data_IF_902003779810
#
_entry.id   IF_902003779810
#
_cell.length_a   1.000
_cell.length_b   1.000
_cell.length_c   1.000
_cell.angle_alpha   90.00
_cell.angle_beta   90.00
_cell.angle_gamma   90.00
#
_symmetry.space_group_name_H-M   'P 1'
#
loop_
_entity.id
_entity.type
_entity.pdbx_description
1 polymer ?
#
# COMPACT_ATOMS: atom_id res chain seq x y z
N UNK A 1 -0.61 -43.64 4.24
CA UNK A 1 0.41 -41.85 3.97
C UNK A 1 -0.27 -40.90 4.63
N UNK A 2 -0.73 -40.40 5.26
CA UNK A 2 -1.62 -39.34 5.76
C UNK A 2 -1.80 -38.29 5.15
N UNK A 3 -2.86 -38.29 4.48
CA UNK A 3 -4.06 -36.92 3.64
C UNK A 3 -4.66 -35.88 4.84
N UNK A 4 -3.45 -35.65 5.65
CA UNK A 4 -3.36 -34.43 6.94
C UNK A 4 -2.46 -33.46 6.98
N UNK A 5 -2.33 -32.84 5.79
CA UNK A 5 -1.42 -31.89 5.60
C UNK A 5 -2.15 -29.95 5.07
N UNK A 6 -2.06 -29.05 5.34
CA UNK A 6 -2.62 -27.95 4.89
C UNK A 6 -4.36 -27.41 4.78
N UNK A 7 -4.99 -27.26 6.45
CA UNK A 7 -5.96 -26.78 6.38
C UNK A 7 -4.81 -25.53 6.66
N UNK A 8 -5.55 -24.94 5.58
CA UNK A 8 -5.38 -22.56 5.22
C UNK A 8 -5.96 -22.65 6.27
N UNK A 9 -5.23 -21.96 7.00
CA UNK A 9 -6.19 -21.30 8.35
C UNK A 9 -6.43 -19.91 7.94
N UNK A 10 -7.51 -19.78 7.71
CA UNK A 10 -7.67 -18.27 6.85
C UNK A 10 -7.66 -17.65 8.17
N UNK A 11 -6.37 -16.81 8.15
CA UNK A 11 -5.92 -15.63 8.91
C UNK A 11 -6.81 -14.68 9.15
N UNK A 12 -7.55 -14.13 10.19
CA UNK A 12 -8.72 -13.98 10.37
C UNK A 12 -8.08 -12.04 10.08
N UNK A 13 -9.00 -11.19 9.27
CA UNK A 13 -8.68 -9.41 9.14
C UNK A 13 -8.09 -8.73 10.62
N UNK A 14 -9.08 -9.51 11.62
CA UNK A 14 -8.38 -9.06 12.63
C UNK A 14 -7.00 -9.09 13.56
N UNK A 15 -6.19 -10.41 13.23
CA UNK A 15 -5.15 -10.80 13.46
C UNK A 15 -4.08 -10.02 12.76
N UNK A 16 -4.18 -9.84 10.95
CA UNK A 16 -3.68 -9.20 10.67
C UNK A 16 -3.44 -7.87 10.81
N UNK A 17 -4.56 -7.36 11.41
CA UNK A 17 -4.84 -5.99 11.93
C UNK A 17 -3.71 -5.88 13.61
N UNK A 18 -3.95 -7.02 13.99
CA UNK A 18 -3.36 -6.62 15.35
C UNK A 18 -2.14 -6.69 15.24
N UNK A 19 -1.05 -7.79 13.83
CA UNK A 19 0.17 -8.41 13.72
C UNK A 19 1.06 -6.40 13.32
N UNK A 20 -0.48 -6.06 12.49
CA UNK A 20 0.06 -4.59 11.73
C UNK A 20 0.29 -3.27 13.24
N UNK A 21 -0.83 -3.58 14.07
CA UNK A 21 -0.81 -2.16 15.61
C UNK A 21 0.95 -2.89 15.86
N UNK A 22 0.69 -3.93 16.46
CA UNK A 22 1.95 -4.01 17.30
C UNK A 22 3.48 -4.01 16.56
N UNK A 23 3.75 -4.24 15.00
CA UNK A 23 4.60 -3.57 14.47
C UNK A 23 4.85 -2.27 14.44
N UNK A 24 4.00 -1.58 14.20
CA UNK A 24 3.38 -0.03 14.04
C UNK A 24 4.20 0.35 16.07
N UNK A 25 3.29 0.04 16.84
CA UNK A 25 4.07 0.36 18.30
C UNK A 25 5.38 0.22 18.30
N UNK A 26 5.64 -0.96 18.20
CA UNK A 26 7.22 -1.58 18.43
C UNK A 26 8.71 -0.56 17.38
N UNK A 27 7.89 -0.39 16.37
CA UNK A 27 8.54 -0.12 15.26
C UNK A 27 8.49 2.30 15.61
N UNK A 28 7.25 2.12 16.57
CA UNK A 28 7.11 3.75 16.85
C UNK A 28 8.50 4.36 17.34
N UNK A 29 9.42 3.76 18.03
CA UNK A 29 10.40 4.06 18.53
C UNK A 29 10.89 5.60 18.60
N UNK A 30 10.54 6.12 17.11
CA UNK A 30 10.88 7.89 16.80
C UNK A 30 9.21 8.36 17.04
N UNK A 31 8.25 8.37 18.17
CA UNK A 31 6.88 8.83 18.34
C UNK A 31 7.29 10.52 17.66
N UNK A 32 8.26 11.15 17.39
CA UNK A 32 7.65 12.57 16.95
C UNK A 32 7.75 12.57 15.48
N UNK A 33 7.92 11.66 14.40
CA UNK A 33 7.77 11.62 13.08
C UNK A 33 6.66 10.91 12.87
N UNK A 34 6.13 9.64 13.90
CA UNK A 34 4.71 9.31 13.60
C UNK A 34 3.75 10.45 14.05
N UNK A 35 3.65 10.80 15.22
CA UNK A 35 3.03 11.84 15.57
C UNK A 35 2.45 13.83 14.78
N UNK A 36 4.07 13.87 14.25
CA UNK A 36 4.13 14.71 12.90
C UNK A 36 3.40 14.45 11.27
N UNK A 37 3.55 12.37 11.46
CA UNK A 37 2.61 11.80 9.93
C UNK A 37 1.31 12.14 9.70
N UNK A 38 0.88 11.78 11.62
CA UNK A 38 -0.95 12.08 12.07
C UNK A 38 -1.14 13.57 11.70
N UNK A 39 -0.38 14.59 11.96
CA UNK A 39 -1.23 15.72 12.55
C UNK A 39 -0.92 16.48 10.71
N UNK A 40 0.37 15.80 10.12
CA UNK A 40 0.67 16.49 8.92
C UNK A 40 -0.65 16.31 7.57
N UNK A 41 -1.24 15.01 8.30
CA UNK A 41 -2.31 13.85 7.54
C UNK A 41 -3.36 14.55 7.63
N UNK A 42 -3.44 14.74 9.16
CA UNK A 42 -5.00 15.65 9.58
C UNK A 42 -5.23 16.86 8.80
N UNK A 43 -4.50 17.90 8.89
CA UNK A 43 -3.75 18.92 8.51
C UNK A 43 -4.29 18.81 6.91
N UNK A 44 -3.51 18.18 6.25
CA UNK A 44 -3.60 18.28 4.63
C UNK A 44 -5.02 17.62 4.30
N UNK A 45 -5.75 16.91 5.14
CA UNK A 45 -7.39 16.42 4.60
C UNK A 45 -8.14 17.70 4.81
N UNK A 46 -8.23 18.53 6.06
CA UNK A 46 -8.42 19.46 6.47
C UNK A 46 -8.66 20.53 5.53
N UNK A 47 -7.47 21.14 5.12
CA UNK A 47 -7.42 21.70 3.71
C UNK A 47 -7.37 21.19 2.54
N UNK A 48 -7.77 20.11 2.42
CA UNK A 48 -8.33 19.62 1.08
C UNK A 48 -9.50 19.98 1.48
N UNK A 49 -10.63 19.49 2.24
CA UNK A 49 -11.99 20.24 2.44
C UNK A 49 -12.46 21.43 2.19
N UNK A 50 -11.61 22.13 3.30
CA UNK A 50 -12.05 23.92 3.04
C UNK A 50 -11.62 24.02 1.98
N UNK A 51 -10.95 23.60 1.00
CA UNK A 51 -10.26 24.35 -0.26
C UNK A 51 -11.58 23.63 -1.31
N UNK A 52 -12.40 22.90 -1.34
CA UNK A 52 -13.35 22.72 -2.02
C UNK A 52 -14.86 23.50 -1.79
N UNK A 53 -15.02 23.63 -0.26
CA UNK A 53 -15.63 25.09 0.27
C UNK A 53 -15.88 26.32 0.07
N UNK A 54 -14.29 26.14 -0.15
CA UNK A 54 -14.02 27.56 -0.59
C UNK A 54 -14.18 28.09 -1.87
N UNK A 55 -13.72 26.64 -2.63
CA UNK A 55 -14.01 27.37 -4.31
C UNK A 55 -15.69 27.98 -4.35
N UNK A 56 -16.66 26.57 -3.87
CA UNK A 56 -17.90 26.77 -3.54
C UNK A 56 -18.61 28.73 -3.54
N UNK A 57 -17.82 29.03 -1.96
CA UNK A 57 -18.28 30.18 -1.87
C UNK A 57 -18.21 31.52 -2.86
N UNK A 58 -16.30 31.16 -3.25
CA UNK A 58 -15.79 32.02 -4.21
C UNK A 58 -16.75 32.26 -5.59
N UNK A 59 -17.45 30.88 -6.20
CA UNK A 59 -18.43 31.14 -7.16
C UNK A 59 -19.69 31.79 -7.11
N UNK A 60 -19.95 31.81 -5.55
CA UNK A 60 -21.35 32.87 -5.50
C UNK A 60 -20.82 34.13 -5.07
N UNK A 61 -19.85 34.56 -4.58
CA UNK A 61 -19.03 36.14 -4.74
C UNK A 61 -18.94 36.42 -6.25
N UNK A 62 -18.39 35.82 -7.38
CA UNK A 62 -18.47 35.53 -8.44
C UNK A 62 -20.19 36.20 -9.19
N UNK A 63 -20.77 35.32 -8.75
CA UNK A 63 -22.28 35.85 -8.93
C UNK A 63 -22.61 37.03 -8.78
N UNK A 64 -22.40 37.52 -7.70
CA UNK A 64 -22.72 38.32 -6.82
C UNK A 64 -22.52 39.86 -7.59
N UNK A 65 -21.22 39.89 -8.30
CA UNK A 65 -20.71 40.92 -9.58
C UNK A 65 -20.05 42.33 -8.68
N UNK A 66 -19.67 41.64 -7.48
CA UNK A 66 -18.75 42.49 -6.63
C UNK A 66 -17.10 42.34 -7.05
N UNK A 67 -16.97 42.76 -7.89
CA UNK A 67 -15.06 42.74 -8.24
C UNK A 67 -14.36 43.01 -7.50
N UNK A 68 -14.37 43.93 -6.17
CA UNK A 68 -13.58 43.96 -5.12
C UNK A 68 -13.57 42.83 -3.56
N UNK A 69 -14.84 42.24 -3.62
CA UNK A 69 -14.95 41.08 -3.06
C UNK A 69 -14.00 40.11 -3.66
N UNK A 70 -14.43 40.14 -5.05
CA UNK A 70 -13.59 38.88 -5.53
C UNK A 70 -12.39 38.57 -5.90
N UNK A 71 -12.02 39.93 -6.15
CA UNK A 71 -10.08 39.78 -6.38
C UNK A 71 -9.27 39.55 -4.48
N UNK A 72 -10.67 40.17 -3.81
CA UNK A 72 -9.46 39.19 -2.41
C UNK A 72 -9.23 37.97 -2.17
N UNK A 73 -11.40 37.30 -2.86
CA UNK A 73 -11.20 35.72 -2.88
C UNK A 73 -10.28 35.36 -3.95
N UNK A 74 -9.60 35.98 -4.63
CA UNK A 74 -8.51 34.83 -5.71
C UNK A 74 -7.16 35.22 -4.82
N UNK A 75 -7.35 36.29 -4.36
CA UNK A 75 -5.94 36.30 -3.46
C UNK A 75 -5.67 35.30 -2.14
N UNK A 76 -7.14 35.32 -1.60
CA UNK A 76 -7.17 33.97 -0.29
C UNK A 76 -6.86 33.02 -1.44
N UNK A 77 -7.44 32.01 -2.02
CA UNK A 77 -7.59 30.86 -3.00
C UNK A 77 -6.16 31.12 -3.35
N UNK A 78 -5.38 31.77 -3.90
CA UNK A 78 -3.94 31.67 -4.14
C UNK A 78 -3.18 31.05 -2.92
N UNK A 79 -3.43 31.93 -2.01
CA UNK A 79 -2.56 31.82 -0.56
C UNK A 79 -2.96 29.97 -0.08
N UNK A 80 -4.44 29.86 -0.08
CA UNK A 80 -4.45 28.25 0.41
C UNK A 80 -4.07 27.19 -0.40
N UNK A 81 -3.65 27.35 -1.91
CA UNK A 81 -2.92 26.67 -2.78
C UNK A 81 -1.54 26.35 -2.40
N UNK A 82 -1.25 27.44 -2.82
CA UNK A 82 0.18 27.87 -2.15
C UNK A 82 0.47 26.57 -0.85
N UNK A 83 -0.23 27.07 0.36
CA UNK A 83 -0.53 26.43 1.74
C UNK A 83 -0.46 24.92 1.27
N UNK A 84 -1.24 24.48 0.17
CA UNK A 84 -1.53 23.20 0.27
C UNK A 84 -0.27 22.51 -0.65
N UNK A 85 0.38 23.42 -1.56
CA UNK A 85 1.85 22.88 -2.06
C UNK A 85 2.77 22.41 -1.15
N UNK A 86 2.84 23.57 -0.27
CA UNK A 86 3.61 23.56 1.34
C UNK A 86 3.17 21.64 1.81
N UNK A 87 2.51 21.68 2.11
CA UNK A 87 1.53 20.19 2.65
C UNK A 87 2.35 19.14 1.81
N UNK A 88 1.96 19.43 0.60
CA UNK A 88 2.13 18.61 -0.20
C UNK A 88 3.38 18.18 -0.48
N UNK A 89 4.65 18.85 -0.30
CA UNK A 89 6.15 18.36 -0.54
C UNK A 89 6.23 18.16 1.12
N UNK A 90 6.14 18.70 2.12
CA UNK A 90 6.17 18.83 3.29
C UNK A 90 5.69 16.46 4.04
N UNK A 91 4.88 16.57 3.83
CA UNK A 91 3.94 14.77 4.01
C UNK A 91 4.88 13.81 3.79
N UNK A 92 5.04 13.90 2.73
CA UNK A 92 6.08 12.68 1.79
C UNK A 92 7.03 12.93 2.61
N UNK A 93 7.87 14.19 2.83
CA UNK A 93 9.25 14.19 3.46
C UNK A 93 9.23 13.35 4.67
N UNK A 94 8.26 13.56 5.50
CA UNK A 94 8.37 13.12 6.81
C UNK A 94 7.36 11.73 6.47
N UNK A 95 6.68 11.33 5.66
CA UNK A 95 6.87 10.01 5.49
C UNK A 95 7.92 8.96 5.27
N UNK A 96 9.00 9.67 4.69
CA UNK A 96 10.07 8.99 4.35
C UNK A 96 11.01 8.62 5.29
N UNK A 97 11.21 9.90 5.98
CA UNK A 97 11.74 9.85 7.49
C UNK A 97 11.19 8.81 8.28
N UNK A 98 9.91 8.79 8.57
CA UNK A 98 8.66 7.75 9.24
C UNK A 98 9.63 6.05 8.38
N UNK A 99 9.21 5.93 7.14
CA UNK A 99 9.97 4.34 6.66
C UNK A 99 11.68 4.46 7.26
N UNK A 100 11.92 5.12 6.65
CA UNK A 100 13.88 5.09 6.84
C UNK A 100 13.79 4.47 8.21
N UNK A 101 13.37 4.79 8.95
CA UNK A 101 13.54 4.92 10.57
C UNK A 101 12.89 3.30 10.80
N UNK A 102 12.04 3.58 10.58
CA UNK A 102 11.02 2.16 10.67
C UNK A 102 11.68 0.59 9.85
N UNK A 103 12.41 0.97 8.96
CA UNK A 103 13.39 0.19 7.89
C UNK A 103 15.07 -0.44 8.98
N UNK A 104 15.30 0.94 9.75
CA UNK A 104 15.90 0.35 10.68
C UNK A 104 16.12 -0.37 11.68
N UNK A 105 14.87 -0.08 12.31
CA UNK A 105 14.93 -0.81 13.31
C UNK A 105 14.73 -2.23 13.39
N UNK A 106 13.29 -2.35 11.99
CA UNK A 106 13.27 -3.52 11.49
C UNK A 106 14.87 -4.40 11.53
N UNK A 107 15.69 -3.77 10.28
CA UNK A 107 16.74 -4.74 10.09
C UNK A 107 17.34 -4.28 11.35
N UNK A 108 17.69 -4.01 12.28
CA UNK A 108 18.64 -4.06 13.86
C UNK A 108 18.02 -4.97 14.61
N UNK A 109 16.53 -5.17 14.49
CA UNK A 109 15.38 -6.01 14.95
C UNK A 109 16.00 -7.51 14.29
N UNK A 110 15.67 -7.88 13.63
CA UNK A 110 16.01 -8.95 12.50
C UNK A 110 17.53 -9.36 12.67
N UNK A 111 18.24 -8.69 12.60
CA UNK A 111 19.79 -9.09 12.95
C UNK A 111 20.33 -9.55 13.96
N UNK A 112 19.57 -8.82 15.27
CA UNK A 112 20.17 -9.32 16.40
C UNK A 112 19.41 -10.69 17.12
N UNK A 113 18.14 -10.88 16.46
CA UNK A 113 17.20 -12.66 16.37
C UNK A 113 18.47 -13.26 15.71
N UNK A 114 18.81 -12.91 13.95
CA UNK A 114 19.99 -13.75 13.84
C UNK A 114 21.02 -14.23 14.38
N UNK A 115 21.50 -13.04 15.11
CA UNK A 115 23.00 -13.36 16.00
C UNK A 115 22.57 -14.12 17.02
N UNK A 116 21.91 -14.19 17.60
CA UNK A 116 21.37 -15.54 18.97
C UNK A 116 20.48 -16.58 18.40
N UNK A 117 20.83 -16.56 17.37
CA UNK A 117 20.25 -18.42 17.01
C UNK A 117 21.66 -19.00 16.84
N UNK A 118 21.41 -20.79 17.11
CA UNK A 118 22.39 -21.73 17.60
C UNK A 118 23.14 -22.14 16.18
N UNK A 119 24.10 -22.77 16.12
CA UNK A 119 24.91 -23.16 14.86
C UNK A 119 24.30 -23.94 13.81
N UNK A 120 23.30 -24.59 14.66
CA UNK A 120 22.77 -25.86 13.88
C UNK A 120 21.47 -25.33 13.36
N UNK A 121 20.87 -24.12 13.26
CA UNK A 121 19.98 -23.51 12.42
C UNK A 121 20.89 -23.22 10.85
N UNK A 122 22.06 -22.68 11.08
CA UNK A 122 22.65 -22.49 9.89
C UNK A 122 23.27 -24.09 9.24
N UNK A 123 23.29 -24.67 9.27
CA UNK A 123 23.37 -25.63 8.60
C UNK A 123 22.32 -26.63 7.83
N UNK A 124 21.14 -26.20 8.22
CA UNK A 124 19.75 -27.05 7.18
C UNK A 124 19.43 -25.93 6.83
N UNK A 125 19.58 -24.84 6.65
CA UNK A 125 19.14 -23.33 5.60
C UNK A 125 20.04 -22.56 4.92
N UNK A 126 19.83 -22.45 3.52
CA UNK A 126 20.85 -21.48 2.46
C UNK A 126 20.36 -20.50 3.09
N UNK A 127 21.80 -19.81 3.39
CA UNK A 127 22.22 -18.75 4.38
C UNK A 127 21.99 -17.64 2.84
N UNK A 128 21.94 -17.61 1.87
CA UNK A 128 21.52 -16.63 0.96
C UNK A 128 19.86 -16.02 0.57
N UNK A 129 19.20 -17.25 0.47
CA UNK A 129 17.92 -17.53 0.74
C UNK A 129 17.06 -16.84 1.31
N UNK A 130 17.73 -17.25 2.70
CA UNK A 130 17.00 -16.54 4.02
C UNK A 130 17.36 -15.69 3.69
N UNK A 131 18.67 -14.84 3.76
CA UNK A 131 18.70 -13.36 3.78
C UNK A 131 18.11 -12.56 2.64
N UNK A 132 17.74 -12.95 1.70
CA UNK A 132 16.94 -12.28 0.71
C UNK A 132 15.39 -12.11 0.74
N UNK A 133 14.65 -13.29 1.16
CA UNK A 133 13.79 -13.36 1.49
C UNK A 133 13.25 -12.47 3.15
N UNK A 134 14.49 -12.38 4.11
CA UNK A 134 14.07 -11.43 5.19
C UNK A 134 14.05 -9.84 4.80
N UNK A 135 15.03 -9.64 3.80
CA UNK A 135 14.96 -8.14 3.43
C UNK A 135 14.06 -7.90 2.20
N UNK A 136 13.82 -8.63 1.61
CA UNK A 136 12.13 -8.14 0.74
C UNK A 136 11.11 -8.53 1.48
N UNK A 137 11.48 -8.90 2.79
CA UNK A 137 9.95 -8.91 3.96
C UNK A 137 9.88 -7.70 4.90
N UNK A 138 11.41 -7.46 5.28
CA UNK A 138 11.69 -5.97 5.53
C UNK A 138 10.69 -4.66 4.88
N UNK A 139 11.58 -4.77 3.71
CA UNK A 139 11.30 -4.37 2.30
C UNK A 139 9.52 -3.41 2.27
N UNK A 140 9.04 -5.03 1.90
CA UNK A 140 7.38 -5.05 1.95
C UNK A 140 6.60 -4.76 3.50
N UNK A 141 7.24 -4.41 4.63
CA UNK A 141 6.99 -4.22 5.99
C UNK A 141 6.97 -2.91 5.37
N UNK A 142 8.83 -2.03 5.32
CA UNK A 142 8.28 -0.65 4.91
C UNK A 142 7.50 0.54 4.34
N UNK A 143 7.34 0.23 3.12
CA UNK A 143 6.06 -0.15 2.05
C UNK A 143 4.84 0.41 3.09
N UNK A 144 4.55 -1.03 3.55
CA UNK A 144 3.30 -1.12 4.30
C UNK A 144 2.83 0.16 5.45
N UNK A 145 4.28 0.42 5.81
CA UNK A 145 4.19 1.00 7.02
C UNK A 145 4.12 2.35 6.86
N UNK A 146 4.90 2.68 5.49
CA UNK A 146 4.44 3.95 4.94
C UNK A 146 3.24 4.22 4.24
N UNK A 147 2.72 3.54 3.39
CA UNK A 147 1.94 3.84 2.47
C UNK A 147 0.70 3.66 2.95
N UNK A 148 0.15 2.33 3.68
CA UNK A 148 -0.87 1.78 3.79
C UNK A 148 -1.22 1.82 5.13
N UNK A 149 -0.65 2.08 6.12
CA UNK A 149 -0.84 2.28 8.06
C UNK A 149 -1.18 3.44 7.84
N UNK A 150 -0.54 4.34 7.60
CA UNK A 150 -1.50 5.92 7.93
C UNK A 150 -2.55 6.45 6.53
N UNK A 151 -2.54 5.97 5.44
CA UNK A 151 -2.96 6.19 4.20
C UNK A 151 -4.54 5.66 5.02
N UNK A 152 -4.72 4.15 5.43
CA UNK A 152 -5.86 3.77 5.68
C UNK A 152 -6.73 4.33 6.71
N UNK A 153 -5.91 4.12 8.15
CA UNK A 153 -5.72 4.43 10.08
C UNK A 153 -5.91 5.42 10.05
N UNK A 154 -5.44 6.48 9.27
CA UNK A 154 -5.41 7.75 9.65
C UNK A 154 -5.93 8.95 9.09
N UNK A 155 -5.51 8.65 7.63
CA UNK A 155 -5.60 10.12 6.75
C UNK A 155 -6.82 10.27 6.09
N UNK A 156 -7.34 9.23 5.22
CA UNK A 156 -8.54 8.63 4.66
C UNK A 156 -9.76 8.98 5.14
N UNK A 157 -9.84 8.14 6.43
CA UNK A 157 -11.41 7.98 7.15
C UNK A 157 -11.99 9.29 7.48
N UNK A 158 -10.63 9.81 8.41
CA UNK A 158 -11.03 11.17 8.73
C UNK A 158 -11.37 12.37 8.03
N UNK A 159 -10.42 12.29 6.70
CA UNK A 159 -10.76 13.24 5.55
C UNK A 159 -12.37 12.91 5.50
N UNK A 160 -12.69 11.62 5.16
CA UNK A 160 -14.01 11.07 4.43
C UNK A 160 -15.37 11.67 5.47
N UNK A 161 -15.01 11.65 7.10
CA UNK A 161 -15.60 11.98 7.89
C UNK A 161 -15.96 13.71 7.93
N UNK A 162 -14.77 14.54 7.78
CA UNK A 162 -14.56 16.19 7.44
C UNK A 162 -15.72 16.26 6.48
N UNK A 163 -15.22 15.84 5.13
CA UNK A 163 -16.20 15.91 4.15
C UNK A 163 -17.48 15.94 4.35
N UNK A 164 -18.25 14.34 4.83
CA UNK A 164 -19.37 14.78 4.73
C UNK A 164 -20.04 15.40 5.72
N UNK A 165 -19.26 15.65 7.45
CA UNK A 165 -20.04 16.71 7.69
C UNK A 165 -20.19 17.91 7.30
N UNK A 166 -19.07 18.55 6.62
CA UNK A 166 -19.43 19.66 5.94
C UNK A 166 -20.11 19.81 4.78
N UNK A 167 -20.27 18.61 3.54
CA UNK A 167 -21.45 18.78 3.19
C UNK A 167 -22.78 18.55 3.16
N UNK A 168 -23.28 17.75 4.55
CA UNK A 168 -24.10 17.91 5.46
C UNK A 168 -24.93 19.15 6.18
N UNK A 169 -23.38 19.89 5.95
CA UNK A 169 -23.75 21.71 6.54
C UNK A 169 -24.22 22.55 5.66
N UNK A 170 -23.83 22.20 4.01
CA UNK A 170 -24.46 22.86 3.07
C UNK A 170 -25.92 22.42 2.74
N UNK A 171 -26.00 20.76 2.29
CA UNK A 171 -26.96 20.44 1.81
C UNK A 171 -27.05 19.29 2.29
N UNK A 172 -28.20 18.62 3.16
CA UNK A 172 -28.06 17.51 3.47
C UNK A 172 -28.39 16.45 2.26
N UNK A 173 -29.35 17.41 2.18
CA UNK A 173 -30.38 16.10 0.70
C UNK A 173 -29.20 15.99 -0.31
N UNK A 174 -28.80 16.82 -0.81
CA UNK A 174 -27.69 16.53 -1.72
C UNK A 174 -26.69 15.41 -1.51
N UNK A 175 -26.07 15.32 -0.48
CA UNK A 175 -25.31 14.91 0.49
C UNK A 175 -25.89 13.09 0.56
N UNK A 176 -26.79 13.05 0.96
CA UNK A 176 -27.70 11.69 0.58
C UNK A 176 -27.24 11.19 -0.58
N UNK A 177 -27.66 11.52 -1.89
CA UNK A 177 -27.82 11.19 -3.47
C UNK A 177 -26.44 10.81 -3.49
N UNK A 178 -25.35 12.09 -3.23
CA UNK A 178 -24.30 11.50 -2.91
C UNK A 178 -23.69 10.10 -2.74
N UNK A 179 -23.99 10.15 -1.29
CA UNK A 179 -24.13 9.07 -0.46
C UNK A 179 -24.27 7.44 -0.71
N UNK A 180 -25.56 7.76 -1.65
CA UNK A 180 -26.19 6.14 -2.27
C UNK A 180 -25.49 6.23 -3.93
N UNK A 181 -24.40 7.18 -4.73
CA UNK A 181 -23.60 6.54 -5.90
C UNK A 181 -22.70 6.20 -5.93
N UNK A 182 -21.83 6.27 -3.93
CA UNK A 182 -20.56 5.58 -3.68
C UNK A 182 -20.65 3.96 -3.87
N UNK A 183 -22.25 3.25 -2.91
CA UNK A 183 -22.01 2.07 -3.04
C UNK A 183 -22.69 1.73 -4.49
N UNK A 184 -23.47 2.24 -5.39
CA UNK A 184 -23.33 1.72 -6.87
C UNK A 184 -22.34 2.00 -7.74
N UNK A 185 -21.29 2.59 -7.68
CA UNK A 185 -19.98 2.54 -7.76
C UNK A 185 -18.92 1.48 -7.33
N UNK A 186 -19.14 1.46 -6.11
CA UNK A 186 -18.83 -0.22 -5.38
C UNK A 186 -18.77 -0.97 -5.87
N UNK A 187 -20.19 -1.31 -6.19
CA UNK A 187 -20.76 -2.86 -6.92
C UNK A 187 -20.00 -3.23 -8.18
N UNK A 188 -20.01 -2.00 -9.21
CA UNK A 188 -19.29 -2.11 -10.28
C UNK A 188 -17.96 -2.60 -9.88
N UNK A 189 -17.08 -1.53 -8.97
CA UNK A 189 -15.72 -1.88 -9.12
C UNK A 189 -15.71 -3.99 -8.55
N UNK A 190 -16.02 -3.61 -7.74
CA UNK A 190 -16.32 -5.13 -7.04
C UNK A 190 -16.51 -6.08 -8.40
N UNK A 191 -17.39 -5.82 -9.01
CA UNK A 191 -18.01 -6.81 -10.22
C UNK A 191 -17.13 -7.08 -11.24
N UNK A 192 -16.02 -6.02 -11.31
CA UNK A 192 -14.57 -5.41 -12.49
C UNK A 192 -13.05 -6.46 -11.31
N UNK A 193 -13.26 -6.08 -9.96
CA UNK A 193 -12.23 -6.66 -9.69
C UNK A 193 -12.25 -7.74 -9.40
N UNK A 194 -13.15 -8.78 -9.51
CA UNK A 194 -13.38 -10.36 -9.42
C UNK A 194 -12.78 -11.09 -9.92
N UNK A 195 -12.93 -10.70 -11.90
CA UNK A 195 -12.39 -11.51 -12.99
C UNK A 195 -10.75 -11.27 -12.60
N UNK A 196 -10.71 -10.10 -12.71
CA UNK A 196 -9.40 -9.30 -12.83
C UNK A 196 -8.28 -9.71 -11.68
N UNK A 197 -9.10 -10.42 -10.53
CA UNK A 197 -8.04 -10.92 -9.27
C UNK A 197 -7.77 -12.60 -9.93
N UNK A 198 -8.60 -13.37 -10.77
CA UNK A 198 -8.62 -14.77 -11.44
C UNK A 198 -7.63 -14.88 -12.42
N UNK A 199 -7.65 -13.32 -13.24
CA UNK A 199 -6.51 -12.95 -13.74
C UNK A 199 -5.11 -12.93 -13.68
N UNK A 200 -4.97 -12.08 -12.53
CA UNK A 200 -4.05 -12.63 -11.30
C UNK A 200 -3.18 -13.66 -10.90
N UNK A 201 -4.39 -14.22 -10.39
CA UNK A 201 -3.62 -15.72 -10.28
C UNK A 201 -2.54 -16.55 -11.16
N UNK A 202 -3.33 -16.64 -12.53
CA UNK A 202 -3.02 -17.04 -13.52
C UNK A 202 -2.04 -16.87 -13.87
N UNK A 203 -1.38 -14.94 -14.15
CA UNK A 203 -0.38 -14.30 -14.33
C UNK A 203 0.75 -15.27 -13.09
N UNK A 204 0.53 -14.97 -11.72
CA UNK A 204 0.91 -15.59 -11.02
C UNK A 204 1.67 -17.20 -11.04
N UNK A 205 0.91 -18.03 -11.59
CA UNK A 205 1.07 -19.46 -11.82
C UNK A 205 2.23 -19.34 -12.85
N UNK A 206 1.56 -18.21 -13.76
CA UNK A 206 2.47 -18.44 -14.94
C UNK A 206 4.07 -18.43 -14.59
N UNK A 207 3.96 -17.36 -13.95
CA UNK A 207 5.28 -16.65 -13.58
C UNK A 207 6.28 -17.57 -12.25
N UNK A 208 5.51 -18.50 -11.86
CA UNK A 208 6.20 -19.48 -11.00
C UNK A 208 6.34 -21.01 -11.85
N UNK A 209 5.97 -20.76 -12.66
CA UNK A 209 5.90 -22.32 -13.38
C UNK A 209 7.60 -21.46 -14.52
N UNK A 210 7.31 -20.55 -15.23
CA UNK A 210 8.37 -19.91 -16.01
C UNK A 210 9.69 -19.64 -14.82
N UNK A 211 9.41 -19.05 -13.44
CA UNK A 211 10.70 -18.90 -12.91
C UNK A 211 11.71 -20.22 -12.64
N UNK A 212 10.36 -21.53 -12.25
CA UNK A 212 11.02 -22.73 -12.01
C UNK A 212 11.60 -23.37 -13.13
N UNK A 213 11.39 -23.40 -14.53
CA UNK A 213 11.65 -23.67 -15.52
C UNK A 213 13.13 -23.00 -16.06
N UNK A 214 13.01 -22.07 -16.03
CA UNK A 214 14.15 -20.81 -16.27
C UNK A 214 15.30 -21.29 -15.06
N UNK A 215 15.13 -21.43 -14.38
CA UNK A 215 16.39 -22.35 -12.95
C UNK A 215 16.78 -23.70 -12.97
N UNK A 216 15.46 -24.35 -13.61
CA UNK A 216 16.30 -25.85 -14.03
C UNK A 216 17.00 -25.77 -15.30
N UNK A 217 17.01 -24.81 -15.91
CA UNK A 217 17.50 -24.75 -17.60
C UNK A 217 18.70 -23.94 -16.95
N UNK A 218 19.06 -23.05 -16.07
CA UNK A 218 20.22 -22.45 -15.67
C UNK A 218 21.67 -23.68 -15.05
N UNK A 219 20.57 -24.27 -14.05
CA UNK A 219 21.37 -25.41 -13.29
C UNK A 219 21.52 -26.47 -14.20
N UNK A 220 20.65 -26.83 -15.14
CA UNK A 220 20.95 -28.05 -15.56
C UNK A 220 21.74 -27.46 -16.87
N UNK A 221 21.93 -26.49 -17.37
CA UNK A 221 22.60 -25.96 -18.44
C UNK A 221 23.98 -26.57 -19.24
N UNK A 222 24.65 -27.54 -18.36
CA UNK A 222 25.48 -28.32 -18.79
C UNK A 222 24.84 -29.84 -19.47
N UNK A 223 24.22 -30.16 -18.08
CA UNK A 223 23.83 -30.95 -19.00
C UNK A 223 22.97 -31.23 -20.04
N UNK A 224 22.32 -30.30 -20.41
CA UNK A 224 21.61 -30.49 -21.62
C UNK A 224 21.97 -30.34 -22.92
N UNK A 225 23.21 -29.44 -22.68
CA UNK A 225 24.05 -29.49 -23.60
C UNK A 225 24.83 -30.71 -24.11
N UNK A 226 25.26 -31.06 -23.42
CA UNK A 226 25.86 -32.34 -23.22
C UNK A 226 25.06 -33.83 -23.85
N UNK A 227 24.11 -33.79 -23.48
CA UNK A 227 22.86 -34.98 -24.06
C UNK A 227 21.91 -33.88 -24.87
N UNK A 228 22.28 -32.81 -25.61
CA UNK A 228 21.52 -32.67 -26.63
C UNK A 228 20.41 -32.30 -26.25
N UNK A 229 19.19 -31.74 -25.31
CA UNK A 229 18.34 -32.14 -25.04
C UNK A 229 17.39 -30.63 -24.68
N UNK A 230 17.92 -29.70 -25.08
CA UNK A 230 17.18 -28.31 -25.28
C UNK A 230 15.96 -28.64 -25.79
N UNK A 231 15.48 -29.07 -26.69
CA UNK A 231 14.38 -29.01 -27.50
C UNK A 231 13.57 -29.76 -26.10
N UNK A 232 13.83 -30.69 -26.45
CA UNK A 232 12.50 -31.57 -25.38
C UNK A 232 12.43 -30.90 -23.56
N UNK A 233 13.43 -30.04 -23.05
CA UNK A 233 12.79 -29.29 -22.23
C UNK A 233 12.09 -28.05 -22.66
N UNK A 234 11.97 -27.32 -23.91
CA UNK A 234 11.83 -26.37 -24.34
C UNK A 234 9.84 -26.89 -24.31
N UNK A 235 10.38 -28.29 -25.18
CA UNK A 235 8.46 -28.58 -25.27
C UNK A 235 8.02 -28.97 -23.80
N UNK A 236 8.48 -29.35 -22.66
CA UNK A 236 7.99 -29.67 -21.55
C UNK A 236 8.04 -28.20 -20.93
N UNK A 237 8.50 -27.47 -21.06
CA UNK A 237 7.74 -25.56 -20.62
C UNK A 237 6.69 -24.80 -21.71
N UNK A 238 6.46 -25.45 -22.50
CA UNK A 238 5.72 -25.32 -23.25
C UNK A 238 4.22 -25.81 -23.24
N UNK A 239 4.20 -27.49 -22.73
CA UNK A 239 3.34 -28.24 -22.02
C UNK A 239 2.67 -27.73 -20.90
N UNK A 240 3.84 -27.20 -19.78
CA UNK A 240 3.34 -26.56 -18.54
C UNK A 240 2.61 -25.54 -18.84
N UNK A 241 3.14 -24.67 -19.48
CA UNK A 241 2.28 -23.55 -20.02
C UNK A 241 0.78 -23.58 -20.49
N UNK A 242 0.72 -24.50 -21.34
CA UNK A 242 -0.68 -25.15 -21.95
C UNK A 242 -1.45 -25.16 -20.74
N UNK A 243 -1.18 -25.98 -19.72
CA UNK A 243 -2.00 -26.45 -18.27
C UNK A 243 -2.71 -24.80 -17.33
N UNK A 244 -2.09 -23.79 -17.92
CA UNK A 244 -2.57 -22.63 -17.03
C UNK A 244 -3.76 -22.02 -17.78
#
# INVERSE_FOLDING_TARGET
MDKKSSKKQKTKASDVIKMMVRIYKETSEHKKWAIARWVGGLLSGAVAVYEYYFIGSALDVALSNDYKRLLSFIYALVGIFVFRIILQFTNPIINGQYELRSYRTLSLNAYRKIDKLQMGYYENVHTADTISTLIDDIEKIKTFMGNSIAGLLSWNPITIILSVIILCTINWKLTIFSLIIVPVVMLVLNSVSKPLKDTKNNIQEYTAVFNSHLRDFIEGNDIYKAFNMHRKHTEKFEESCQKI
#
